data_IF_849759273815
#
_entry.id   IF_849759273815
#
_cell.length_a   1.000
_cell.length_b   1.000
_cell.length_c   1.000
_cell.angle_alpha   90.00
_cell.angle_beta   90.00
_cell.angle_gamma   90.00
#
_symmetry.space_group_name_H-M   'P 1'
#
loop_
_entity.id
_entity.type
_entity.pdbx_description
1 polymer ?
#
# COMPACT_ATOMS: atom_id res chain seq x y z
N UNK A 1 -15.62 -41.64 -2.84
CA UNK A 1 -16.97 -40.89 -3.37
C UNK A 1 -16.36 -39.06 -3.35
N UNK A 2 -16.62 -38.65 -4.34
CA UNK A 2 -15.90 -37.13 -4.65
C UNK A 2 -16.82 -36.39 -3.79
N UNK A 3 -15.94 -35.90 -2.90
CA UNK A 3 -16.73 -34.73 -2.37
C UNK A 3 -16.40 -33.55 -2.74
N UNK A 4 -18.00 -32.42 -3.06
CA UNK A 4 -18.05 -31.75 -3.72
C UNK A 4 -18.57 -30.68 -2.85
N UNK A 5 -17.47 -29.52 -2.08
CA UNK A 5 -17.85 -28.41 -1.22
C UNK A 5 -18.31 -26.93 -2.43
N UNK A 6 -19.36 -26.65 -1.81
CA UNK A 6 -19.87 -25.60 -2.83
C UNK A 6 -19.63 -24.25 -2.00
N UNK A 7 -18.72 -23.26 -2.01
CA UNK A 7 -18.85 -21.93 -1.86
C UNK A 7 -19.18 -21.17 -2.41
N UNK A 8 -19.66 -20.33 -1.68
CA UNK A 8 -20.95 -19.14 -1.77
C UNK A 8 -20.31 -17.83 -1.78
N UNK A 9 -19.27 -17.19 -2.74
CA UNK A 9 -19.11 -16.06 -2.53
C UNK A 9 -17.99 -15.68 -1.05
N UNK A 10 -18.18 -16.37 -0.43
CA UNK A 10 -17.26 -15.93 0.92
C UNK A 10 -17.53 -17.38 2.29
N UNK A 11 -16.00 -17.09 2.71
CA UNK A 11 -15.90 -18.33 3.88
C UNK A 11 -15.24 -17.49 5.05
N UNK A 12 -15.26 -18.24 6.80
CA UNK A 12 -15.18 -17.69 7.44
C UNK A 12 -13.77 -17.42 7.91
N UNK A 13 -12.95 -18.95 7.52
CA UNK A 13 -11.54 -19.54 7.72
C UNK A 13 -11.09 -19.92 6.30
N UNK A 14 -9.40 -19.92 5.97
CA UNK A 14 -9.14 -20.43 4.82
C UNK A 14 -8.99 -21.60 5.07
N UNK A 15 -8.78 -22.01 6.17
CA UNK A 15 -8.92 -24.10 6.16
C UNK A 15 -9.91 -24.50 5.71
N UNK A 16 -11.10 -24.06 5.41
CA UNK A 16 -12.26 -24.34 5.17
C UNK A 16 -12.07 -24.65 3.78
N UNK A 17 -10.96 -23.76 3.02
CA UNK A 17 -11.02 -23.72 0.92
C UNK A 17 -10.52 -25.32 0.85
N UNK A 18 -11.05 -26.07 -0.33
CA UNK A 18 -10.19 -27.02 -0.59
C UNK A 18 -9.18 -26.91 -1.43
N UNK A 19 -7.95 -28.21 -1.26
CA UNK A 19 -6.57 -27.95 -2.00
C UNK A 19 -6.67 -28.99 -3.60
N UNK A 20 -8.37 -28.66 -4.10
CA UNK A 20 -8.61 -28.93 -5.77
C UNK A 20 -9.41 -27.96 -6.29
N UNK A 21 -9.29 -26.91 -6.87
CA UNK A 21 -10.02 -26.21 -7.36
C UNK A 21 -9.60 -25.84 -8.85
N UNK A 22 -10.25 -24.82 -9.56
CA UNK A 22 -10.27 -24.37 -10.72
C UNK A 22 -9.37 -23.07 -10.63
N UNK A 23 -8.11 -23.37 -11.59
CA UNK A 23 -7.28 -22.11 -11.48
C UNK A 23 -7.90 -20.77 -11.69
N UNK A 24 -7.52 -19.54 -10.79
CA UNK A 24 -8.28 -18.27 -10.69
C UNK A 24 -9.41 -18.01 -10.08
N UNK A 25 -9.91 -19.23 -9.24
CA UNK A 25 -10.64 -18.91 -8.82
C UNK A 25 -10.68 -18.02 -7.55
N UNK A 26 -11.61 -16.99 -7.00
CA UNK A 26 -11.69 -16.19 -5.61
C UNK A 26 -12.76 -16.41 -4.88
N UNK A 27 -12.24 -16.25 -3.54
CA UNK A 27 -13.16 -15.87 -2.24
C UNK A 27 -12.71 -15.56 -1.47
N UNK A 28 -13.54 -14.76 -0.90
CA UNK A 28 -13.75 -13.16 0.62
C UNK A 28 -13.29 -14.56 0.96
N UNK A 29 -12.43 -14.55 2.46
CA UNK A 29 -12.35 -14.91 3.81
C UNK A 29 -13.04 -13.54 4.85
N UNK A 30 -13.73 -14.05 5.27
CA UNK A 30 -14.32 -12.85 6.16
C UNK A 30 -14.12 -13.65 7.77
N UNK A 31 -13.70 -12.00 7.84
CA UNK A 31 -12.95 -11.86 9.82
C UNK A 31 -14.47 -11.53 10.94
N UNK A 32 -14.30 -10.36 11.14
CA UNK A 32 -15.10 -9.61 12.07
C UNK A 32 -16.36 -9.73 11.47
N UNK A 33 -17.56 -10.52 11.75
CA UNK A 33 -18.73 -10.14 11.29
C UNK A 33 -19.17 -8.77 11.32
N UNK A 34 -18.47 -7.91 12.28
CA UNK A 34 -19.11 -6.47 13.05
C UNK A 34 -18.18 -5.54 11.61
N UNK A 35 -17.16 -5.30 11.91
CA UNK A 35 -15.78 -4.17 11.40
C UNK A 35 -15.83 -4.83 9.90
N UNK A 36 -15.51 -5.94 9.41
CA UNK A 36 -15.08 -6.53 8.20
C UNK A 36 -13.81 -5.80 7.83
N UNK A 37 -12.99 -4.89 9.06
CA UNK A 37 -11.19 -4.78 8.63
C UNK A 37 -10.34 -5.63 8.50
N UNK A 38 -11.20 -6.76 8.43
CA UNK A 38 -10.02 -8.24 8.80
C UNK A 38 -10.51 -8.99 7.77
N UNK A 39 -11.50 -8.49 6.93
CA UNK A 39 -11.47 -8.87 5.56
C UNK A 39 -10.65 -9.36 4.26
N UNK A 40 -9.99 -10.39 3.52
CA UNK A 40 -9.33 -10.21 2.51
C UNK A 40 -9.74 -11.30 1.21
N UNK A 41 -9.43 -11.31 0.48
CA UNK A 41 -9.86 -12.06 -0.67
C UNK A 41 -8.69 -13.15 -1.15
N UNK A 42 -8.86 -14.16 -1.43
CA UNK A 42 -7.47 -15.26 -2.21
C UNK A 42 -7.85 -16.11 -3.28
N UNK A 43 -6.86 -16.15 -4.02
CA UNK A 43 -7.21 -16.34 -5.39
C UNK A 43 -6.43 -18.11 -5.28
N UNK A 44 -6.67 -18.61 -5.86
CA UNK A 44 -6.71 -20.37 -6.21
C UNK A 44 -6.01 -20.44 -7.07
N UNK A 45 -4.00 -20.75 -7.19
CA UNK A 45 -3.35 -21.34 -8.46
C UNK A 45 -2.91 -21.98 -8.21
N UNK A 46 -3.59 -23.09 -9.26
CA UNK A 46 -3.02 -24.59 -9.69
C UNK A 46 -1.91 -24.95 -9.93
N UNK A 47 -1.15 -25.79 -9.38
CA UNK A 47 0.20 -26.39 -9.61
C UNK A 47 0.40 -26.10 -11.22
N UNK A 48 -0.23 -26.67 -11.97
CA UNK A 48 -0.10 -26.49 -13.50
C UNK A 48 -0.05 -24.61 -14.36
N UNK A 49 -0.72 -24.01 -13.25
CA UNK A 49 -1.45 -22.65 -13.43
C UNK A 49 -2.24 -22.28 -14.92
N UNK A 50 -3.22 -23.78 -14.92
CA UNK A 50 -4.00 -23.71 -15.64
C UNK A 50 -5.34 -24.64 -15.21
N UNK A 51 -6.57 -24.42 -15.27
CA UNK A 51 -7.63 -25.39 -15.24
C UNK A 51 -7.89 -25.87 -13.85
N UNK A 52 -8.67 -27.23 -13.59
CA UNK A 52 -8.90 -27.43 -12.43
C UNK A 52 -7.83 -28.52 -11.55
N UNK A 53 -7.32 -28.64 -10.93
CA UNK A 53 -6.49 -29.24 -10.23
C UNK A 53 -6.09 -29.00 -9.02
N UNK A 54 -4.81 -29.42 -8.43
CA UNK A 54 -4.25 -29.64 -7.35
C UNK A 54 -3.34 -27.80 -7.19
N UNK A 55 -3.43 -27.34 -6.03
CA UNK A 55 -3.16 -26.16 -6.15
C UNK A 55 -2.97 -25.25 -4.79
N UNK A 56 -2.78 -23.92 -4.13
CA UNK A 56 -2.80 -23.12 -3.18
C UNK A 56 -3.58 -21.98 -3.21
N UNK A 57 -3.63 -21.51 -1.84
CA UNK A 57 -4.68 -20.31 -1.70
C UNK A 57 -3.75 -18.87 -1.93
N UNK A 58 -3.50 -18.10 -2.90
CA UNK A 58 -2.66 -16.57 -2.11
C UNK A 58 -3.79 -15.54 -1.89
N UNK A 59 -3.58 -14.23 -0.92
CA UNK A 59 -4.33 -13.54 -0.99
C UNK A 59 -4.12 -12.75 -2.18
N UNK A 60 -4.86 -12.47 -2.58
CA UNK A 60 -5.36 -11.20 -4.04
C UNK A 60 -6.00 -9.70 -3.60
N UNK A 61 -6.75 -9.12 -4.51
CA UNK A 61 -6.83 -8.19 -4.67
C UNK A 61 -8.37 -8.65 -4.75
N UNK A 62 -9.67 -7.95 -4.08
CA UNK A 62 -11.02 -8.25 -4.29
C UNK A 62 -11.28 -8.01 -5.61
N UNK A 63 -12.22 -8.81 -6.44
CA UNK A 63 -12.77 -8.50 -7.85
C UNK A 63 -13.47 -6.90 -8.21
N UNK A 64 -13.05 -6.69 -9.26
CA UNK A 64 -13.68 -5.42 -9.39
C UNK A 64 -13.10 -4.34 -8.99
N UNK A 65 -12.13 -4.22 -8.08
CA UNK A 65 -10.97 -3.04 -7.15
C UNK A 65 -9.75 -2.71 -7.99
N UNK A 66 -10.11 -1.38 -8.39
CA UNK A 66 -9.43 -0.96 -9.19
C UNK A 66 -7.70 -0.98 -8.24
N UNK A 67 -6.24 -2.03 -8.72
CA UNK A 67 -5.21 -2.59 -8.50
C UNK A 67 -4.17 -1.47 -9.49
N UNK A 68 -4.43 -0.41 -10.03
CA UNK A 68 -3.19 0.34 -10.70
C UNK A 68 -2.93 1.47 -10.85
N UNK A 69 -2.17 2.53 -10.88
CA UNK A 69 -2.06 3.85 -10.71
C UNK A 69 -1.91 3.78 -12.45
N UNK A 70 -2.94 4.88 -12.62
CA UNK A 70 -2.59 5.78 -14.26
C UNK A 70 -1.13 6.37 -14.60
N UNK A 71 0.10 5.61 -14.86
CA UNK A 71 1.27 5.77 -15.33
C UNK A 71 1.20 7.51 -15.72
N UNK A 72 0.86 7.88 -16.43
CA UNK A 72 0.67 9.32 -17.25
C UNK A 72 0.49 10.19 -16.54
N UNK A 73 -0.63 9.88 -15.15
CA UNK A 73 -0.62 11.00 -13.55
C UNK A 73 0.28 11.13 -12.87
N UNK A 74 1.22 9.80 -12.63
CA UNK A 74 2.33 9.68 -11.65
C UNK A 74 3.53 10.25 -11.86
N UNK A 75 4.34 10.65 -11.13
CA UNK A 75 5.23 10.64 -11.30
C UNK A 75 6.59 10.26 -12.06
N UNK A 76 6.91 10.80 -12.82
CA UNK A 76 8.28 10.06 -14.22
C UNK A 76 9.44 10.11 -13.66
N UNK A 77 10.18 8.99 -13.78
CA UNK A 77 11.63 8.80 -13.47
C UNK A 77 12.64 9.38 -14.81
N UNK A 78 13.43 9.64 -13.80
CA UNK A 78 14.81 10.26 -15.04
C UNK A 78 15.95 8.83 -14.43
N UNK A 79 16.16 8.29 -15.56
CA UNK A 79 16.84 7.05 -15.80
C UNK A 79 18.15 7.48 -15.96
N UNK A 80 19.25 7.01 -15.49
CA UNK A 80 20.47 6.67 -15.49
C UNK A 80 20.84 6.00 -16.56
N UNK A 81 21.68 5.63 -17.44
CA UNK A 81 21.88 4.54 -18.47
C UNK A 81 23.50 4.37 -17.98
N UNK A 82 23.91 3.37 -17.19
CA UNK A 82 25.09 3.21 -16.06
C UNK A 82 26.24 3.05 -17.70
N UNK A 83 26.16 2.59 -18.62
CA UNK A 83 26.88 1.55 -19.87
C UNK A 83 27.54 3.41 -20.55
N UNK A 84 26.37 4.46 -20.99
CA UNK A 84 26.12 5.71 -22.09
C UNK A 84 26.68 6.70 -21.04
N UNK A 85 26.09 6.59 -19.47
CA UNK A 85 26.07 7.76 -18.82
C UNK A 85 24.98 9.07 -19.26
N UNK A 86 24.24 8.84 -20.17
CA UNK A 86 23.01 9.20 -20.87
C UNK A 86 21.84 9.09 -19.90
N UNK A 87 20.70 9.87 -19.65
CA UNK A 87 19.72 10.02 -18.89
C UNK A 87 18.31 9.81 -19.61
N UNK A 88 17.36 9.11 -19.54
CA UNK A 88 16.27 9.15 -20.32
C UNK A 88 14.85 9.26 -19.32
N UNK A 89 14.26 10.40 -19.56
CA UNK A 89 13.12 10.83 -18.93
C UNK A 89 11.77 9.92 -19.06
N UNK A 90 11.19 8.97 -18.51
CA UNK A 90 10.12 7.93 -18.85
C UNK A 90 9.04 7.82 -17.67
N UNK A 91 7.79 7.43 -18.12
CA UNK A 91 6.89 6.55 -16.88
C UNK A 91 7.63 5.92 -16.26
N UNK A 92 7.21 5.83 -14.85
CA UNK A 92 8.00 4.88 -13.83
C UNK A 92 6.53 3.55 -13.61
N UNK A 93 7.08 2.43 -13.33
CA UNK A 93 6.19 1.51 -12.89
C UNK A 93 6.28 1.32 -11.39
N UNK A 94 5.11 1.80 -11.25
CA UNK A 94 4.33 2.01 -9.74
C UNK A 94 4.30 0.39 -9.56
N UNK A 95 4.39 0.09 -8.38
CA UNK A 95 3.63 -1.08 -8.32
C UNK A 95 2.39 -1.09 -7.55
N UNK A 96 1.11 -2.59 -7.73
CA UNK A 96 0.19 -2.49 -8.56
C UNK A 96 -0.70 -2.98 -6.56
N UNK A 97 -1.59 -2.92 -6.61
CA UNK A 97 -2.46 -3.29 -5.42
C UNK A 97 -2.32 -4.48 -5.40
N UNK A 98 -2.11 -5.65 -4.49
CA UNK A 98 -2.26 -7.01 -4.78
C UNK A 98 -2.69 -8.30 -3.81
N UNK A 99 -3.62 -6.49 -2.72
CA UNK A 99 -4.12 -7.74 -1.60
C UNK A 99 -5.39 -6.52 -0.96
N UNK A 100 -6.43 -7.32 -0.76
CA UNK A 100 -7.28 -6.74 0.00
C UNK A 100 -8.24 -5.60 -1.05
N UNK A 101 -9.16 -4.73 -0.89
CA UNK A 101 -10.19 -3.68 -1.66
C UNK A 101 -9.84 -2.75 -0.67
N UNK A 102 -10.89 -1.84 -1.46
CA UNK A 102 -10.95 -0.14 -0.78
C UNK A 102 -11.25 0.18 0.68
N UNK A 103 -11.34 -0.64 1.26
CA UNK A 103 -11.84 -0.25 2.44
C UNK A 103 -10.45 -1.21 3.61
N UNK A 104 -10.05 -2.40 2.91
CA UNK A 104 -8.68 -3.15 3.62
C UNK A 104 -7.06 -2.76 3.54
N UNK A 105 -7.36 -2.23 1.80
CA UNK A 105 -6.23 -1.62 1.48
C UNK A 105 -6.84 -0.27 0.81
N UNK A 106 -6.60 0.77 1.22
CA UNK A 106 -7.52 2.08 0.44
C UNK A 106 -6.52 2.43 -0.49
N UNK A 107 -7.19 3.31 -1.21
CA UNK A 107 -6.28 4.13 -2.35
C UNK A 107 -5.43 5.26 -1.85
N UNK A 108 -4.49 5.14 -1.76
CA UNK A 108 -3.44 6.57 -1.28
C UNK A 108 -4.37 7.54 -1.55
N UNK A 109 -3.73 8.23 -0.56
CA UNK A 109 -4.52 9.56 -0.67
C UNK A 109 -4.28 10.91 -1.24
N UNK A 110 -2.92 10.52 -2.04
CA UNK A 110 -2.03 11.01 -3.18
C UNK A 110 -3.51 11.30 -4.80
N UNK A 111 -4.05 10.27 -4.72
CA UNK A 111 -4.33 10.08 -6.01
C UNK A 111 -5.99 11.11 -6.04
N UNK A 112 -5.76 11.54 -7.11
CA UNK A 112 -6.73 12.58 -7.57
C UNK A 112 -6.67 14.18 -6.67
N UNK A 113 -5.50 14.13 -6.64
CA UNK A 113 -5.10 15.56 -6.03
C UNK A 113 -3.94 15.64 -6.64
N UNK A 114 -2.83 17.02 -6.36
CA UNK A 114 -1.80 17.50 -6.84
C UNK A 114 -0.40 17.28 -5.83
N UNK A 115 0.42 16.08 -6.11
CA UNK A 115 1.53 16.03 -5.28
C UNK A 115 2.19 17.45 -5.52
N UNK A 116 2.38 17.78 -3.99
CA UNK A 116 3.27 19.19 -4.45
C UNK A 116 4.47 19.09 -3.99
N UNK A 117 5.31 18.32 -3.61
CA UNK A 117 6.33 17.73 -3.02
C UNK A 117 6.75 16.13 -3.24
N UNK A 118 7.98 16.42 -3.56
CA UNK A 118 8.90 14.78 -3.35
C UNK A 118 9.88 14.56 -2.80
N UNK A 119 10.53 14.15 -1.76
CA UNK A 119 11.41 13.61 -1.09
C UNK A 119 11.41 12.26 -0.64
N UNK A 120 12.86 11.62 0.19
CA UNK A 120 13.14 10.64 0.58
C UNK A 120 13.26 10.73 1.79
N UNK A 121 13.32 9.82 2.42
CA UNK A 121 13.22 9.83 4.16
C UNK A 121 13.31 8.03 4.89
N UNK A 122 14.19 7.79 5.51
CA UNK A 122 14.42 6.20 5.89
C UNK A 122 13.54 5.23 5.32
N UNK A 123 14.51 5.25 3.67
CA UNK A 123 14.60 4.36 2.95
C UNK A 123 13.05 4.56 2.38
N UNK A 124 12.22 5.66 2.04
CA UNK A 124 11.33 5.47 1.84
C UNK A 124 10.96 7.05 1.03
N UNK A 125 9.67 6.77 -0.15
CA UNK A 125 9.92 8.25 -1.12
C UNK A 125 8.22 8.48 -0.31
N UNK A 126 8.37 10.02 -0.40
CA UNK A 126 7.42 10.95 0.22
C UNK A 126 6.90 11.55 -0.67
N UNK A 127 5.55 11.44 -0.97
CA UNK A 127 4.96 12.24 -1.52
C UNK A 127 3.60 13.18 -0.41
N UNK A 128 3.89 14.60 -0.67
CA UNK A 128 3.30 15.23 -0.10
C UNK A 128 1.66 15.85 -1.16
N UNK A 129 0.74 15.93 -0.51
CA UNK A 129 -0.65 15.97 -1.16
C UNK A 129 -1.53 16.94 -0.20
N UNK A 130 -1.96 17.74 -0.71
CA UNK A 130 -2.96 18.16 0.54
C UNK A 130 -2.23 18.79 1.67
N UNK A 131 -3.23 18.08 2.55
CA UNK A 131 -2.70 18.30 4.00
C UNK A 131 -1.80 16.75 4.44
N UNK A 132 -1.69 15.88 3.55
CA UNK A 132 -1.06 14.40 3.23
C UNK A 132 0.18 14.26 3.39
N UNK A 133 1.20 13.04 4.16
CA UNK A 133 2.42 13.35 4.32
C UNK A 133 2.07 11.35 3.92
N UNK A 134 2.27 10.98 2.09
CA UNK A 134 1.76 9.88 1.90
C UNK A 134 3.55 9.23 1.95
N UNK A 135 4.12 7.91 2.15
CA UNK A 135 5.44 7.31 1.93
C UNK A 135 5.02 5.87 2.02
N UNK A 136 5.91 6.00 0.71
CA UNK A 136 6.08 4.43 -0.03
C UNK A 136 6.77 3.56 1.31
N UNK A 137 6.30 1.97 1.11
CA UNK A 137 6.94 1.18 1.16
C UNK A 137 8.19 1.16 2.03
N UNK A 138 8.70 0.63 2.85
CA UNK A 138 10.09 0.88 3.20
C UNK A 138 11.05 -0.04 2.15
N UNK A 139 12.54 0.35 1.84
CA UNK A 139 13.12 -0.01 0.53
C UNK A 139 12.33 -0.37 -0.50
N UNK A 140 11.59 0.55 -0.94
CA UNK A 140 10.55 0.02 -2.03
C UNK A 140 9.92 1.01 -2.50
N UNK A 141 10.15 2.13 -3.34
CA UNK A 141 9.89 3.44 -3.55
C UNK A 141 8.77 3.48 -4.37
N UNK A 142 8.30 2.04 -4.92
CA UNK A 142 7.38 2.08 -6.35
C UNK A 142 6.04 1.48 -5.44
N UNK A 143 5.96 0.95 -4.00
CA UNK A 143 4.67 0.63 -3.74
C UNK A 143 4.16 1.48 -2.88
N UNK A 144 2.72 1.63 -3.06
CA UNK A 144 2.01 2.49 -2.11
C UNK A 144 0.63 1.51 -1.34
N UNK A 145 1.08 0.48 -1.75
CA UNK A 145 0.08 -0.38 -1.09
C UNK A 145 0.83 -1.35 -0.26
N UNK A 146 -0.34 -1.95 0.88
CA UNK A 146 0.06 -3.29 1.66
C UNK A 146 0.28 -4.47 0.85
N UNK A 147 1.67 -5.25 1.44
CA UNK A 147 1.87 -6.74 0.37
C UNK A 147 0.44 -7.55 0.56
N UNK A 148 0.06 -7.59 1.79
CA UNK A 148 -1.01 -8.55 3.20
C UNK A 148 -1.73 -7.01 3.51
N UNK A 149 -3.36 -8.07 4.10
CA UNK A 149 -3.92 -6.72 4.95
C UNK A 149 -4.38 -7.57 6.24
N UNK A 150 -4.19 -9.13 5.94
CA UNK A 150 -4.09 -9.84 7.11
C UNK A 150 -3.23 -9.42 8.56
N UNK A 151 -2.22 -8.75 8.41
CA UNK A 151 -1.24 -8.00 9.04
C UNK A 151 -0.86 -6.77 9.16
N UNK A 152 -0.81 -5.58 9.79
CA UNK A 152 0.46 -4.44 9.26
C UNK A 152 1.37 -4.47 10.12
N UNK A 153 2.68 -4.55 8.66
CA UNK A 153 4.02 -4.48 9.04
C UNK A 153 4.87 -3.77 8.87
N UNK A 154 5.52 -3.97 9.32
CA UNK A 154 6.68 -2.51 9.54
C UNK A 154 7.20 -1.78 8.38
N UNK A 155 7.23 -1.98 7.72
CA UNK A 155 7.83 -2.21 5.85
C UNK A 155 6.63 -1.58 5.58
N UNK A 156 5.22 -1.69 5.93
CA UNK A 156 4.13 -1.09 4.71
C UNK A 156 4.26 -0.21 4.98
N UNK A 157 3.43 0.70 3.68
CA UNK A 157 3.67 2.39 3.28
C UNK A 157 2.47 3.09 4.00
N UNK A 158 2.67 4.46 4.54
CA UNK A 158 2.55 4.92 5.73
C UNK A 158 1.55 5.94 4.90
N UNK A 159 0.45 6.75 5.32
CA UNK A 159 -0.26 7.62 4.95
C UNK A 159 -0.87 8.35 5.91
N UNK A 160 -0.82 9.41 6.14
CA UNK A 160 -1.00 10.45 7.29
C UNK A 160 -1.27 11.64 6.71
N UNK A 161 -2.63 12.09 7.34
CA UNK A 161 -2.84 13.65 7.54
C UNK A 161 -2.18 14.46 8.80
N UNK A 162 -1.97 15.78 8.22
CA UNK A 162 -1.75 16.84 9.49
C UNK A 162 -2.81 16.91 10.42
N UNK A 163 -2.99 17.19 11.33
CA UNK A 163 -3.76 17.40 13.03
C UNK A 163 -4.14 19.01 12.48
N UNK A 164 -5.40 19.43 13.18
CA UNK A 164 -5.39 20.80 13.38
C UNK A 164 -6.67 21.17 12.94
N UNK A 165 -7.21 22.42 13.90
CA UNK A 165 -8.78 22.83 13.22
C UNK A 165 -8.50 23.69 11.90
N UNK A 166 -7.08 24.40 11.48
CA UNK A 166 -7.42 24.95 9.96
C UNK A 166 -6.32 24.00 8.91
N UNK A 167 -6.87 24.05 7.68
CA UNK A 167 -6.31 23.44 6.64
C UNK A 167 -4.78 23.66 6.26
N UNK A 168 -3.44 22.74 6.18
CA UNK A 168 -2.57 23.22 6.24
C UNK A 168 -2.63 22.32 4.91
N UNK A 169 -2.45 22.95 3.30
CA UNK A 169 -1.80 22.26 2.13
C UNK A 169 0.15 22.23 2.49
N UNK A 170 0.13 21.24 2.36
CA UNK A 170 1.52 21.17 2.40
C UNK A 170 2.54 21.24 1.27
N UNK A 171 3.38 21.99 1.13
CA UNK A 171 4.52 22.81 0.09
C UNK A 171 5.91 21.71 0.24
N UNK A 172 5.98 21.70 1.05
CA UNK A 172 7.82 21.29 1.28
C UNK A 172 7.99 20.77 2.38
N UNK A 173 9.25 19.64 2.37
CA UNK A 173 9.59 18.79 3.78
C UNK A 173 11.31 18.87 3.82
N UNK A 174 11.49 18.90 4.53
CA UNK A 174 12.89 18.68 4.51
C UNK A 174 13.67 17.80 5.82
N UNK A 175 14.63 16.98 5.53
CA UNK A 175 14.61 16.02 6.33
C UNK A 175 15.66 16.32 7.22
N UNK A 176 15.63 16.14 8.98
CA UNK A 176 16.44 17.05 9.65
C UNK A 176 16.53 15.96 10.51
N UNK A 177 18.17 15.34 10.92
CA UNK A 177 18.53 13.85 11.56
C UNK A 177 17.45 12.80 11.53
N UNK A 178 16.49 12.81 12.70
CA UNK A 178 15.66 11.18 12.59
C UNK A 178 14.44 11.85 12.46
N UNK A 179 13.92 13.27 11.78
CA UNK A 179 12.85 14.10 11.58
C UNK A 179 12.57 14.30 10.64
N UNK A 180 11.72 13.93 9.84
CA UNK A 180 10.93 15.19 8.89
C UNK A 180 10.09 16.38 8.83
N UNK A 181 10.82 17.05 9.10
CA UNK A 181 10.08 18.39 9.01
C UNK A 181 9.56 18.67 7.51
N UNK A 182 7.69 19.40 8.21
CA UNK A 182 6.81 19.54 6.87
C UNK A 182 6.82 21.03 6.75
N UNK A 183 6.20 21.67 5.89
CA UNK A 183 5.82 22.87 5.88
C UNK A 183 4.90 23.48 4.63
N UNK A 184 3.68 24.13 5.64
CA UNK A 184 2.46 24.70 4.85
C UNK A 184 3.03 26.47 4.50
N UNK A 185 2.06 27.16 4.35
CA UNK A 185 2.04 28.29 4.21
C UNK A 185 1.77 28.54 6.03
N UNK A 186 1.04 27.93 6.51
CA UNK A 186 0.46 29.01 7.64
C UNK A 186 1.06 27.74 9.05
N UNK A 187 1.53 26.54 8.85
CA UNK A 187 1.91 25.70 9.59
C UNK A 187 2.77 25.25 9.55
N UNK A 188 3.66 24.85 11.01
CA UNK A 188 5.17 23.65 10.41
C UNK A 188 4.67 22.83 11.45
N UNK A 189 5.17 20.92 11.02
CA UNK A 189 4.90 19.94 11.13
C UNK A 189 6.18 19.08 11.46
N UNK A 190 6.18 18.42 12.66
CA UNK A 190 7.32 17.39 12.18
C UNK A 190 6.19 16.22 12.41
N UNK A 191 7.30 15.14 11.59
CA UNK A 191 7.06 13.72 11.47
C UNK A 191 8.13 12.97 11.82
N UNK A 192 8.00 11.84 13.30
CA UNK A 192 8.52 11.24 13.65
C UNK A 192 8.10 10.14 14.26
N UNK A 193 8.95 9.14 14.46
CA UNK A 193 8.10 7.60 15.02
C UNK A 193 7.80 7.49 16.48
N UNK A 194 7.80 8.54 16.80
CA UNK A 194 6.19 8.70 18.27
C UNK A 194 7.61 8.97 19.45
N UNK A 195 7.18 9.33 20.31
CA UNK A 195 7.65 10.08 21.66
C UNK A 195 8.88 9.36 22.50
N UNK A 196 8.32 7.69 22.07
CA UNK A 196 8.37 6.60 23.14
C UNK A 196 10.12 6.66 22.54
N UNK A 197 10.54 6.61 21.22
CA UNK A 197 12.18 5.74 21.20
C UNK A 197 12.61 7.02 20.13
N UNK A 198 13.61 7.55 20.60
CA UNK A 198 14.66 8.07 20.24
C UNK A 198 15.55 6.87 19.44
N UNK A 199 15.03 7.61 18.13
CA UNK A 199 15.88 6.35 16.82
C UNK A 199 14.91 5.09 16.93
N UNK A 200 13.96 5.30 16.94
CA UNK A 200 12.91 3.73 16.70
C UNK A 200 12.18 3.73 15.01
N UNK A 201 12.13 2.62 14.78
CA UNK A 201 11.74 2.56 13.39
C UNK A 201 10.45 3.45 13.25
N UNK A 202 10.49 4.38 11.82
CA UNK A 202 8.91 4.46 11.28
C UNK A 202 8.53 3.79 10.84
N UNK A 203 7.14 3.27 11.22
CA UNK A 203 6.34 2.31 10.69
C UNK A 203 4.98 2.93 10.55
N UNK A 204 4.09 2.30 10.51
CA UNK A 204 2.87 2.40 10.08
C UNK A 204 1.82 2.34 11.86
N UNK A 205 2.66 2.36 12.48
CA UNK A 205 2.37 1.36 13.97
C UNK A 205 2.64 2.69 14.55
N UNK A 206 3.78 3.98 14.34
CA UNK A 206 4.07 4.55 14.91
C UNK A 206 4.90 6.21 14.88
N UNK A 207 4.29 6.00 13.07
CA UNK A 207 4.33 7.21 12.80
C UNK A 207 3.38 8.36 13.26
N UNK A 208 3.78 9.72 13.49
CA UNK A 208 2.96 10.68 14.03
C UNK A 208 3.62 12.11 13.74
N UNK A 209 2.34 13.25 13.65
CA UNK A 209 2.85 14.28 12.89
C UNK A 209 2.15 15.16 14.24
N UNK A 210 3.12 16.01 14.61
CA UNK A 210 3.28 17.05 15.80
C UNK A 210 3.31 18.63 15.23
#
# INVERSE_FOLDING_TARGET
GTFTKAIKGAIDTISDLPTLCEDGFVVKVQGSKTTRLDDYYVKFETSNGTGFGFGIWRETVGPLEPYKFNKSTMPHALVRDAATGNFTFQEFDWSPRIAGDLLTAPTPTFVGTTINNINTFRNRLILLADENVIMSAADSYDRFFPETVQTIVDSDPIDLVTGGTEIHFLTSSLAFANTLLLFSRHGQFRLDAGASTIGGALTPKTATIT
#
